data_IF_617390599077
#
_entry.id   IF_617390599077
#
_cell.length_a   1.000
_cell.length_b   1.000
_cell.length_c   1.000
_cell.angle_alpha   90.00
_cell.angle_beta   90.00
_cell.angle_gamma   90.00
#
_symmetry.space_group_name_H-M   'P 1'
#
loop_
_entity.id
_entity.type
_entity.pdbx_description
1 polymer ?
#
# COMPACT_ATOMS: atom_id res chain seq x y z
N UNK A 1 0.21 8.72 16.24
CA UNK A 1 1.17 8.09 15.29
C UNK A 1 0.65 8.78 13.72
N UNK A 2 1.75 9.36 13.55
CA UNK A 2 1.80 9.81 11.84
C UNK A 2 2.18 9.09 10.89
N UNK A 3 1.88 8.95 9.49
CA UNK A 3 2.40 7.84 8.85
C UNK A 3 3.84 8.40 8.66
N UNK A 4 4.70 9.39 8.75
CA UNK A 4 6.00 9.74 8.73
C UNK A 4 6.72 9.19 9.89
N UNK A 5 5.79 8.81 11.18
CA UNK A 5 6.79 8.30 12.52
C UNK A 5 6.25 6.41 12.25
N UNK A 6 5.30 6.37 11.31
CA UNK A 6 5.11 4.99 11.26
C UNK A 6 6.42 4.83 10.65
N UNK A 7 6.45 5.11 9.43
CA UNK A 7 7.61 5.20 8.29
C UNK A 7 9.04 5.11 9.18
N UNK A 8 9.39 6.11 9.81
CA UNK A 8 10.41 5.27 10.79
C UNK A 8 11.00 4.40 11.22
N UNK A 9 9.48 4.30 11.82
CA UNK A 9 9.75 3.22 13.33
C UNK A 9 9.59 1.97 11.98
N UNK A 10 9.03 1.86 11.23
CA UNK A 10 9.18 0.86 10.46
C UNK A 10 10.46 0.33 9.58
N UNK A 11 10.89 1.62 9.20
CA UNK A 11 12.38 1.74 8.26
C UNK A 11 13.20 0.39 9.25
N UNK A 12 13.19 0.33 10.37
CA UNK A 12 14.06 -0.04 11.56
C UNK A 12 14.36 -1.19 11.34
N UNK A 13 13.25 -1.92 10.66
CA UNK A 13 13.21 -3.43 10.47
C UNK A 13 14.44 -3.79 8.74
N UNK A 14 14.18 -2.60 8.08
CA UNK A 14 14.91 -2.91 6.98
C UNK A 14 16.20 -3.41 6.67
N UNK A 15 16.89 -4.51 6.13
CA UNK A 15 18.04 -5.44 5.93
C UNK A 15 19.05 -4.34 5.34
N UNK A 16 19.96 -3.97 6.32
CA UNK A 16 20.86 -2.97 6.30
C UNK A 16 21.89 -3.91 5.27
N UNK A 17 21.94 -4.83 4.94
CA UNK A 17 22.97 -5.35 3.92
C UNK A 17 22.36 -5.19 2.68
N UNK A 18 21.68 -5.04 2.38
CA UNK A 18 21.16 -4.63 0.80
C UNK A 18 21.32 -3.26 0.37
N UNK A 19 21.74 -3.60 -0.96
CA UNK A 19 21.74 -1.86 -1.89
C UNK A 19 20.18 -1.94 -1.91
N UNK A 20 20.08 -0.20 -2.13
CA UNK A 20 18.73 0.52 -2.65
C UNK A 20 17.98 -0.35 -3.44
N UNK A 21 18.81 -0.89 -4.41
CA UNK A 21 17.77 -1.18 -5.62
C UNK A 21 17.11 -2.19 -5.11
N UNK A 22 18.13 -3.31 -3.94
CA UNK A 22 17.45 -4.98 -3.66
C UNK A 22 16.46 -4.66 -2.48
N UNK A 23 16.64 -3.36 -1.99
CA UNK A 23 15.22 -3.11 -0.79
C UNK A 23 14.33 -3.15 -1.34
N UNK A 24 14.30 -2.10 -2.30
CA UNK A 24 12.64 -1.89 -3.52
C UNK A 24 12.27 -3.73 -4.08
N UNK A 25 13.00 -3.98 -4.65
CA UNK A 25 12.89 -5.25 -5.16
C UNK A 25 12.35 -6.45 -4.34
N UNK A 26 12.49 -6.31 -2.58
CA UNK A 26 12.21 -6.65 -1.44
C UNK A 26 10.96 -6.84 -0.92
N UNK A 27 11.06 -5.21 -1.00
CA UNK A 27 9.91 -4.92 -0.66
C UNK A 27 8.11 -5.10 -1.50
N UNK A 28 8.60 -4.98 -3.12
CA UNK A 28 7.56 -5.02 -4.10
C UNK A 28 7.11 -6.44 -3.96
N UNK A 29 8.33 -6.97 -4.19
CA UNK A 29 7.99 -8.90 -4.15
C UNK A 29 7.48 -8.80 -2.43
N UNK A 30 7.71 -8.55 -1.23
CA UNK A 30 6.94 -8.50 0.24
C UNK A 30 5.45 -8.01 -0.14
N UNK A 31 5.35 -7.11 -0.73
CA UNK A 31 3.99 -6.39 -1.32
C UNK A 31 2.68 -7.27 -2.03
N UNK A 32 3.43 -7.58 -2.57
CA UNK A 32 2.83 -9.03 -4.01
C UNK A 32 2.01 -9.82 -2.66
N UNK A 33 3.28 -10.92 -1.84
CA UNK A 33 3.15 -11.42 -1.19
C UNK A 33 1.89 -11.46 0.16
N UNK A 34 2.10 -9.83 0.32
CA UNK A 34 1.16 -9.68 1.40
C UNK A 34 0.04 -9.39 1.11
N UNK A 35 -0.35 -9.32 -0.17
CA UNK A 35 -1.36 -9.26 -1.00
C UNK A 35 -1.94 -10.34 -1.16
N UNK A 36 -1.01 -11.17 -1.47
CA UNK A 36 -2.08 -12.88 -1.57
C UNK A 36 -2.28 -13.39 -0.21
N UNK A 37 -1.58 -13.29 1.15
CA UNK A 37 -2.06 -13.20 2.27
C UNK A 37 -3.10 -12.77 2.59
N UNK A 38 -3.48 -11.74 2.48
CA UNK A 38 -4.75 -11.05 2.71
C UNK A 38 -5.89 -11.84 1.81
N UNK A 39 -5.77 -12.05 0.17
CA UNK A 39 -6.44 -12.90 -0.35
C UNK A 39 -7.17 -14.03 0.10
N UNK A 40 -5.89 -14.79 0.69
CA UNK A 40 -6.30 -16.22 0.93
C UNK A 40 -7.18 -16.03 2.32
N UNK A 41 -7.77 -15.45 2.82
CA UNK A 41 -8.33 -14.96 4.50
C UNK A 41 -9.92 -15.47 3.83
N UNK A 42 -10.02 -14.76 2.22
CA UNK A 42 -11.65 -14.90 1.81
C UNK A 42 -11.82 -15.81 0.96
N UNK A 43 -10.30 -16.28 0.49
CA UNK A 43 -10.42 -17.21 -0.16
C UNK A 43 -10.83 -18.96 0.89
N UNK A 44 -10.70 -18.83 2.17
CA UNK A 44 -10.52 -19.68 3.02
C UNK A 44 -12.51 -19.50 3.32
N UNK A 45 -12.79 -18.34 4.08
CA UNK A 45 -14.14 -17.83 3.92
C UNK A 45 -15.39 -18.83 2.75
N UNK A 46 -14.64 -18.54 1.83
CA UNK A 46 -15.27 -18.97 0.55
C UNK A 46 -15.99 -20.48 0.55
N UNK A 47 -14.62 -21.08 1.40
CA UNK A 47 -14.46 -22.78 2.02
C UNK A 47 -15.21 -22.88 3.15
N UNK A 48 -15.69 -22.00 3.78
CA UNK A 48 -16.46 -22.45 5.25
C UNK A 48 -15.29 -21.99 6.26
N UNK A 49 -14.42 -21.42 6.57
CA UNK A 49 -13.88 -20.98 7.14
C UNK A 49 -13.80 -19.79 8.08
N UNK A 50 -14.33 -20.07 9.38
CA UNK A 50 -14.96 -18.16 9.80
C UNK A 50 -14.00 -17.26 9.44
N UNK A 51 -14.53 -16.52 9.30
CA UNK A 51 -13.95 -15.25 8.81
C UNK A 51 -13.02 -14.50 9.82
N UNK A 52 -11.92 -14.12 9.89
CA UNK A 52 -11.03 -13.66 11.04
C UNK A 52 -10.21 -11.69 10.87
N UNK A 53 -11.19 -11.48 11.69
CA UNK A 53 -11.29 -9.68 10.73
C UNK A 53 -9.72 -9.32 11.79
N UNK A 54 -9.32 -9.82 12.59
CA UNK A 54 -8.02 -9.56 13.58
C UNK A 54 -6.41 -10.03 12.23
N UNK A 55 -6.41 -11.62 11.53
CA UNK A 55 -6.05 -11.50 10.87
C UNK A 55 -5.80 -10.32 9.68
N UNK A 56 -7.41 -10.25 9.17
CA UNK A 56 -7.70 -9.50 8.33
C UNK A 56 -6.45 -7.80 8.54
N UNK A 57 -7.15 -7.32 9.33
CA UNK A 57 -5.89 -5.96 9.59
C UNK A 57 -4.85 -6.17 10.19
N UNK A 58 -4.12 -7.30 10.63
CA UNK A 58 -2.44 -7.97 10.38
C UNK A 58 -2.23 -7.50 8.89
N UNK A 59 -2.49 -8.40 8.19
CA UNK A 59 -2.57 -8.21 6.89
C UNK A 59 -2.63 -6.90 6.06
N UNK A 60 -2.97 -5.91 6.12
CA UNK A 60 -3.31 -4.88 5.80
C UNK A 60 -2.14 -3.92 6.54
N UNK A 61 -1.34 -4.22 7.44
CA UNK A 61 -0.33 -3.76 8.27
C UNK A 61 0.66 -3.91 7.68
N UNK A 62 1.07 -5.29 7.07
CA UNK A 62 2.19 -5.83 6.57
C UNK A 62 2.24 -5.69 5.22
N UNK A 63 1.03 -4.67 4.56
CA UNK A 63 1.08 -4.35 3.06
C UNK A 63 1.24 -2.94 3.42
N UNK A 64 1.32 -2.18 4.55
CA UNK A 64 1.01 -0.73 4.45
C UNK A 64 2.80 -0.35 4.72
N UNK A 65 3.66 -1.74 5.65
CA UNK A 65 4.72 -2.11 6.59
C UNK A 65 6.05 -2.26 4.69
N UNK A 66 5.16 -3.34 3.99
CA UNK A 66 5.77 -3.39 2.28
C UNK A 66 5.56 -1.88 1.92
N UNK A 67 4.61 -1.05 1.75
CA UNK A 67 4.91 0.30 0.89
C UNK A 67 5.83 0.75 2.14
N UNK A 68 6.06 1.20 2.58
CA UNK A 68 6.80 2.11 3.21
C UNK A 68 8.06 1.86 3.33
N UNK A 69 8.30 0.48 3.12
CA UNK A 69 10.11 0.36 2.86
C UNK A 69 10.26 0.30 1.45
N UNK A 70 9.79 -0.04 0.24
CA UNK A 70 9.65 0.65 -0.80
C UNK A 70 9.87 2.22 -1.08
N UNK A 71 9.33 3.06 -0.49
CA UNK A 71 9.40 4.31 0.05
C UNK A 71 10.54 5.08 0.23
N UNK A 72 10.80 4.02 1.26
CA UNK A 72 12.10 4.49 2.23
C UNK A 72 13.16 4.60 1.78
N UNK A 73 13.07 3.32 0.89
CA UNK A 73 14.62 2.96 0.19
C UNK A 73 14.74 3.94 -1.31
N UNK A 74 13.03 4.08 -1.67
CA UNK A 74 13.99 5.27 -3.05
C UNK A 74 13.55 6.53 -2.79
N UNK A 75 13.80 7.24 -0.94
CA UNK A 75 14.31 8.23 -0.75
C UNK A 75 12.58 8.82 -0.78
N UNK A 76 11.54 8.17 -0.14
CA UNK A 76 10.25 9.28 -0.55
C UNK A 76 9.86 8.97 1.01
N UNK A 77 8.27 9.81 1.34
CA UNK A 77 7.81 9.55 2.32
C UNK A 77 6.03 9.20 1.46
N UNK A 78 5.52 8.27 2.88
CA UNK A 78 3.77 7.91 3.03
C UNK A 78 3.54 9.28 2.49
N UNK A 79 3.52 10.11 3.64
CA UNK A 79 2.85 11.45 3.77
C UNK A 79 2.77 11.77 1.96
N UNK A 80 3.69 12.08 1.25
CA UNK A 80 4.15 12.72 0.06
C UNK A 80 3.17 11.93 -0.95
N UNK A 81 3.41 10.64 -0.91
CA UNK A 81 2.68 9.67 -2.25
C UNK A 81 0.71 10.30 -1.39
N UNK A 82 0.62 10.12 -0.10
CA UNK A 82 -0.65 10.60 0.48
C UNK A 82 -1.32 11.59 -0.26
N UNK A 83 -0.74 12.55 -0.23
CA UNK A 83 -0.94 14.37 -0.56
C UNK A 83 -1.28 13.92 -2.61
N UNK A 84 0.15 13.43 -2.92
CA UNK A 84 -0.12 13.09 -4.56
C UNK A 84 -1.24 12.52 -4.56
N UNK A 85 -1.76 11.35 -3.94
CA UNK A 85 -2.96 10.79 -4.51
C UNK A 85 -4.15 11.41 -3.84
N UNK A 86 -3.80 12.21 -3.23
CA UNK A 86 -5.40 12.67 -2.79
C UNK A 86 -5.44 14.05 -3.88
N UNK A 87 -4.59 14.76 -4.29
CA UNK A 87 -4.79 15.96 -5.40
C UNK A 87 -5.35 15.24 -6.71
N UNK A 88 -4.74 14.00 -6.70
CA UNK A 88 -4.82 13.32 -8.14
C UNK A 88 -6.39 12.98 -7.98
N UNK A 89 -6.80 12.43 -6.85
CA UNK A 89 -8.13 12.08 -6.90
C UNK A 89 -9.38 12.94 -6.71
N UNK A 90 -9.11 14.07 -6.20
CA UNK A 90 -9.82 15.41 -6.60
C UNK A 90 -9.86 16.21 -7.83
N UNK A 91 -8.71 15.69 -8.22
CA UNK A 91 -8.46 16.48 -9.90
C UNK A 91 -9.78 15.39 -10.67
N UNK A 92 -9.77 13.93 -10.89
CA UNK A 92 -10.50 13.14 -10.85
C UNK A 92 -12.08 13.04 -10.76
N UNK A 93 -12.56 13.55 -9.58
CA UNK A 93 -13.54 13.58 -8.91
C UNK A 93 -13.53 14.70 -7.94
N UNK A 94 -14.09 15.99 -8.30
CA UNK A 94 -13.84 16.88 -7.55
C UNK A 94 -14.89 16.88 -6.62
N UNK A 95 -16.63 16.34 -7.04
CA UNK A 95 -17.43 16.21 -6.27
C UNK A 95 -17.65 15.02 -5.77
N UNK A 96 -16.51 14.10 -5.69
CA UNK A 96 -16.99 12.68 -4.98
C UNK A 96 -16.72 12.06 -6.19
N UNK A 97 -17.30 10.76 -6.13
CA UNK A 97 -16.95 9.56 -7.57
C UNK A 97 -18.00 9.90 -8.46
N UNK A 98 -18.00 9.41 -9.43
CA UNK A 98 -18.55 10.06 -10.52
C UNK A 98 -18.74 9.20 -11.28
N UNK A 99 -19.43 8.11 -12.37
CA UNK A 99 -19.21 7.43 -13.73
C UNK A 99 -18.88 7.96 -14.81
N UNK A 100 -19.19 8.98 -15.12
CA UNK A 100 -18.73 9.45 -16.23
C UNK A 100 -17.27 10.02 -16.59
N UNK A 101 -17.14 10.76 -15.07
CA UNK A 101 -15.64 10.82 -15.07
C UNK A 101 -14.28 10.04 -15.13
N UNK A 102 -15.07 8.41 -14.40
CA UNK A 102 -14.74 7.25 -14.05
C UNK A 102 -14.37 6.79 -15.66
N UNK A 103 -15.71 6.67 -16.18
CA UNK A 103 -15.68 6.60 -17.99
C UNK A 103 -14.55 6.98 -18.66
N UNK A 104 -14.53 8.32 -18.45
CA UNK A 104 -13.78 9.35 -19.39
C UNK A 104 -12.36 10.33 -18.97
N UNK A 105 -11.60 9.10 -18.23
CA UNK A 105 -10.53 9.69 -17.56
C UNK A 105 -9.78 10.76 -18.77
N UNK A 106 -9.19 11.79 -18.54
CA UNK A 106 -8.22 12.18 -19.30
C UNK A 106 -6.61 11.72 -19.54
N UNK A 107 -5.85 11.57 -20.92
CA UNK A 107 -4.70 10.66 -21.29
C UNK A 107 -3.78 11.42 -19.86
N UNK A 108 -3.56 11.95 -19.29
CA UNK A 108 -2.56 12.37 -18.16
C UNK A 108 -3.19 11.91 -17.23
N UNK A 109 -4.54 11.09 -16.59
CA UNK A 109 -4.96 10.57 -15.33
C UNK A 109 -4.25 9.39 -14.90
N UNK A 110 -3.08 9.18 -14.78
CA UNK A 110 -2.66 7.55 -13.86
C UNK A 110 -2.83 7.19 -13.12
#
# INVERSE_FOLDING_TARGET
>A
MTLNEYQELAARTINPKLMSHQKEFHALTGLVAEVGELHSIYQKELQGHKFNEEHLLKECGDILWMLAELLTAGGHTLEEVAVMNIDKLKARYPDGFDTERSLHRGADDI
#
